data_IF_082747409325
#
_entry.id   IF_082747409325
#
_cell.length_a   1.000
_cell.length_b   1.000
_cell.length_c   1.000
_cell.angle_alpha   90.00
_cell.angle_beta   90.00
_cell.angle_gamma   90.00
#
_symmetry.space_group_name_H-M   'P 1'
#
loop_
_entity.id
_entity.type
_entity.pdbx_description
1 polymer ?
#
# COMPACT_ATOMS: atom_id res chain seq x y z
N UNK A 1 -46.75 -34.98 27.85
CA UNK A 1 -47.10 -34.41 29.26
C UNK A 1 -45.57 -34.51 29.69
N UNK A 2 -45.10 -33.63 30.10
CA UNK A 2 -44.17 -33.20 31.31
C UNK A 2 -42.86 -33.49 31.11
N UNK A 3 -41.77 -32.24 30.55
CA UNK A 3 -40.66 -31.74 31.34
C UNK A 3 -40.67 -31.47 32.92
N UNK A 4 -39.35 -32.06 33.23
CA UNK A 4 -38.74 -30.82 34.23
C UNK A 4 -37.52 -30.18 33.92
N UNK A 5 -37.65 -28.76 33.52
CA UNK A 5 -37.07 -27.83 34.56
C UNK A 5 -36.14 -28.56 35.84
N UNK A 6 -34.91 -27.57 36.14
CA UNK A 6 -34.11 -27.21 37.05
C UNK A 6 -34.04 -25.83 37.04
N UNK A 7 -33.95 -25.40 38.49
CA UNK A 7 -33.68 -23.76 38.70
C UNK A 7 -32.27 -23.84 39.02
N UNK A 8 -31.88 -22.24 39.21
CA UNK A 8 -30.74 -22.03 40.16
C UNK A 8 -30.88 -22.33 41.36
N UNK A 9 -29.52 -22.33 42.22
CA UNK A 9 -29.62 -21.32 43.19
C UNK A 9 -28.31 -20.79 43.50
N UNK A 10 -28.29 -19.84 43.95
CA UNK A 10 -26.97 -18.45 44.55
C UNK A 10 -26.77 -19.15 45.57
N UNK A 11 -25.49 -18.70 45.85
CA UNK A 11 -24.68 -18.91 47.01
C UNK A 11 -24.21 -17.44 47.91
N UNK A 12 -24.57 -17.01 48.23
CA UNK A 12 -24.06 -15.65 49.08
C UNK A 12 -23.27 -15.86 49.93
N UNK A 13 -22.19 -15.01 50.02
CA UNK A 13 -21.28 -14.06 50.65
C UNK A 13 -20.62 -13.31 50.79
N UNK A 14 -21.39 -12.13 51.90
CA UNK A 14 -20.98 -10.71 52.16
C UNK A 14 -19.43 -11.38 52.83
N UNK A 15 -18.82 -10.11 52.78
CA UNK A 15 -17.86 -9.47 53.35
C UNK A 15 -17.43 -7.74 53.00
N UNK A 16 -18.08 -7.30 54.38
CA UNK A 16 -18.35 -6.04 55.00
C UNK A 16 -16.97 -5.56 55.86
N UNK A 17 -16.35 -4.27 54.97
CA UNK A 17 -14.92 -3.68 55.73
C UNK A 17 -15.49 -1.85 55.39
N UNK A 18 -16.11 -1.25 56.39
CA UNK A 18 -16.28 0.03 56.29
C UNK A 18 -15.26 1.21 56.38
N UNK A 19 -15.51 1.89 55.76
CA UNK A 19 -14.48 3.19 56.16
C UNK A 19 -15.14 4.49 55.48
N UNK A 20 -15.47 5.66 56.78
CA UNK A 20 -16.30 6.13 56.44
C UNK A 20 -14.92 7.54 56.37
N UNK A 21 -15.86 8.46 54.81
CA UNK A 21 -15.08 9.78 54.91
C UNK A 21 -16.41 10.69 54.68
N UNK A 22 -15.72 11.89 55.44
CA UNK A 22 -16.95 12.77 55.68
C UNK A 22 -16.98 13.93 54.68
N UNK A 23 -17.82 14.15 54.00
CA UNK A 23 -17.76 15.35 53.07
C UNK A 23 -17.37 16.63 53.60
N UNK A 24 -16.70 17.03 53.30
CA UNK A 24 -16.51 19.16 53.56
C UNK A 24 -16.58 19.43 52.30
N UNK A 25 -17.79 20.24 51.96
CA UNK A 25 -17.91 21.34 51.09
C UNK A 25 -16.82 22.43 51.05
N UNK A 26 -16.00 22.52 49.65
CA UNK A 26 -15.40 23.23 49.36
C UNK A 26 -15.35 23.66 48.08
N UNK A 27 -15.13 25.59 47.66
CA UNK A 27 -16.01 26.06 46.60
C UNK A 27 -15.90 26.05 45.13
N UNK A 28 -16.12 26.27 44.50
CA UNK A 28 -15.99 25.68 42.87
C UNK A 28 -14.87 26.41 42.35
N UNK A 29 -13.81 25.83 42.21
CA UNK A 29 -13.23 25.79 41.05
C UNK A 29 -13.27 25.83 39.72
N UNK A 30 -13.05 26.89 38.92
CA UNK A 30 -13.62 27.29 37.62
C UNK A 30 -12.41 26.60 36.69
N UNK A 31 -12.88 24.75 36.51
CA UNK A 31 -11.62 24.35 35.49
C UNK A 31 -12.19 25.05 34.24
N UNK A 32 -11.36 25.77 33.53
CA UNK A 32 -11.35 26.43 31.97
C UNK A 32 -10.74 25.37 31.21
N UNK A 33 -11.88 24.53 31.07
CA UNK A 33 -11.12 23.27 29.99
C UNK A 33 -11.04 23.74 28.43
N UNK A 34 -9.41 23.93 28.32
CA UNK A 34 -9.22 24.49 27.47
C UNK A 34 -9.41 23.79 26.07
N UNK A 35 -10.56 23.37 25.80
CA UNK A 35 -10.86 22.82 24.37
C UNK A 35 -9.62 23.42 22.75
N UNK A 36 -8.38 22.79 22.99
CA UNK A 36 -7.68 22.28 22.05
C UNK A 36 -8.71 21.91 20.59
N UNK A 37 -8.74 23.26 20.33
CA UNK A 37 -9.44 22.93 18.82
C UNK A 37 -8.20 22.68 18.19
N UNK A 38 -7.45 21.75 17.69
CA UNK A 38 -6.57 21.26 16.68
C UNK A 38 -7.33 21.79 15.30
N UNK A 39 -6.37 22.95 15.13
CA UNK A 39 -7.15 23.11 13.29
C UNK A 39 -6.33 22.32 12.60
N UNK A 40 -7.42 21.30 12.23
CA UNK A 40 -6.80 20.19 11.03
C UNK A 40 -7.38 20.44 9.87
N UNK A 41 -6.78 21.88 9.30
CA UNK A 41 -7.33 22.54 8.30
C UNK A 41 -6.62 22.09 7.20
N UNK A 42 -5.60 22.10 6.96
CA UNK A 42 -4.66 21.40 5.91
C UNK A 42 -4.82 20.32 5.17
N UNK A 43 -4.79 18.94 5.76
CA UNK A 43 -5.18 18.04 5.60
C UNK A 43 -6.98 17.92 5.44
N UNK A 44 -7.84 18.64 5.74
CA UNK A 44 -9.12 18.78 5.08
C UNK A 44 -9.42 19.61 4.22
N UNK A 45 -8.51 20.50 4.09
CA UNK A 45 -8.31 21.27 2.53
C UNK A 45 -8.00 20.51 1.30
N UNK A 46 -6.79 19.64 1.55
CA UNK A 46 -6.62 18.79 0.76
C UNK A 46 -7.39 18.03 0.09
N UNK A 47 -7.78 16.84 0.65
CA UNK A 47 -9.37 16.05 0.78
C UNK A 47 -10.51 17.02 0.13
N UNK A 48 -10.73 17.84 0.61
CA UNK A 48 -11.89 18.63 -0.01
C UNK A 48 -12.09 19.20 -1.40
N UNK A 49 -10.68 19.41 -1.54
CA UNK A 49 -10.53 19.97 -2.96
C UNK A 49 -10.06 18.32 -3.94
N UNK A 50 -9.82 17.15 -3.71
CA UNK A 50 -9.32 16.63 -4.15
C UNK A 50 -10.88 15.50 -4.41
N UNK A 51 -11.56 15.70 -3.72
CA UNK A 51 -13.08 14.88 -3.90
C UNK A 51 -14.05 16.03 -4.38
N UNK A 52 -13.84 16.91 -4.74
CA UNK A 52 -14.71 17.64 -5.64
C UNK A 52 -14.79 17.22 -6.96
N UNK A 53 -16.40 16.63 -6.83
CA UNK A 53 -16.94 15.96 -7.97
C UNK A 53 -16.45 17.31 -9.95
N UNK A 54 -16.12 18.00 -9.43
CA UNK A 54 -15.69 18.75 -10.99
C UNK A 54 -14.50 18.53 -11.26
N UNK A 55 -13.90 17.95 -10.19
CA UNK A 55 -12.05 17.67 -10.35
C UNK A 55 -12.04 16.20 -11.13
N UNK A 56 -13.26 15.26 -11.19
CA UNK A 56 -13.24 14.41 -11.63
C UNK A 56 -13.26 14.27 -12.63
N UNK A 57 -12.08 13.62 -13.56
CA UNK A 57 -11.76 13.44 -14.90
C UNK A 57 -12.68 11.88 -15.31
N UNK A 58 -13.44 12.72 -16.35
CA UNK A 58 -14.49 11.27 -16.87
C UNK A 58 -13.55 10.20 -17.17
N UNK A 59 -14.03 9.14 -16.96
CA UNK A 59 -13.94 8.04 -17.45
C UNK A 59 -13.71 7.27 -18.74
N UNK A 60 -13.93 8.10 -19.83
CA UNK A 60 -14.35 8.06 -21.13
C UNK A 60 -12.63 8.76 -21.61
N UNK A 61 -12.39 9.67 -21.09
CA UNK A 61 -11.38 10.18 -21.01
C UNK A 61 -9.99 10.19 -20.49
N UNK A 62 -10.29 8.88 -20.19
CA UNK A 62 -8.84 8.32 -19.50
C UNK A 62 -8.27 7.01 -20.48
N UNK A 63 -6.97 7.89 -20.73
CA UNK A 63 -6.29 6.41 -21.54
C UNK A 63 -5.99 5.36 -21.33
N UNK A 64 -6.12 4.23 -21.84
CA UNK A 64 -6.10 2.68 -21.32
C UNK A 64 -4.80 1.88 -21.85
N UNK A 65 -3.90 2.91 -22.54
CA UNK A 65 -3.00 1.94 -23.34
C UNK A 65 -2.00 2.56 -22.52
N UNK A 66 -1.69 3.01 -21.67
CA UNK A 66 -0.56 3.51 -20.81
C UNK A 66 -1.31 3.62 -19.40
N UNK A 67 -0.49 3.86 -18.64
CA UNK A 67 -0.51 3.75 -16.97
C UNK A 67 0.17 4.99 -16.68
N UNK A 68 -0.09 5.82 -14.88
CA UNK A 68 0.44 6.81 -14.43
C UNK A 68 1.33 6.03 -12.89
N UNK A 69 2.26 6.28 -12.84
CA UNK A 69 3.25 5.62 -11.87
C UNK A 69 3.75 6.94 -10.85
N UNK A 70 2.47 6.17 -9.86
CA UNK A 70 2.59 7.29 -7.99
C UNK A 70 4.12 6.60 -7.51
N UNK A 71 4.96 7.47 -7.49
CA UNK A 71 6.07 7.06 -6.83
C UNK A 71 5.89 7.87 -4.74
N UNK A 72 6.22 7.19 -3.79
CA UNK A 72 5.87 8.32 -2.49
C UNK A 72 6.99 7.80 -2.14
N UNK A 73 7.73 9.26 -2.28
CA UNK A 73 9.16 9.49 -1.50
C UNK A 73 8.71 9.89 -0.02
N UNK A 74 10.04 9.82 0.90
CA UNK A 74 9.95 10.51 2.31
C UNK A 74 11.36 11.03 2.74
N UNK A 75 11.99 10.28 2.93
CA UNK A 75 13.45 10.59 3.17
C UNK A 75 14.33 10.91 2.35
N UNK A 76 14.99 12.16 2.73
CA UNK A 76 16.30 12.62 1.87
C UNK A 76 17.05 11.47 1.53
N UNK A 77 17.71 11.04 2.36
CA UNK A 77 18.57 9.98 1.71
C UNK A 77 18.26 8.97 0.76
N UNK A 78 16.69 8.79 0.53
CA UNK A 78 16.86 8.10 -1.01
C UNK A 78 16.71 8.91 -1.92
N UNK A 79 17.11 10.62 -2.26
CA UNK A 79 16.81 11.54 -3.13
C UNK A 79 17.68 10.57 -4.44
N UNK A 80 18.53 10.34 -4.37
CA UNK A 80 19.23 9.68 -5.73
C UNK A 80 18.86 8.22 -5.62
N UNK A 81 18.50 7.39 -5.38
CA UNK A 81 17.46 6.66 -5.52
C UNK A 81 16.84 6.66 -6.43
N UNK A 82 15.25 7.71 -5.61
CA UNK A 82 14.19 8.19 -6.40
C UNK A 82 14.49 8.63 -7.81
N UNK A 83 15.34 9.33 -7.85
CA UNK A 83 16.03 10.02 -9.05
C UNK A 83 15.97 8.82 -10.42
N UNK A 84 16.81 7.31 -10.08
CA UNK A 84 17.31 6.72 -10.86
C UNK A 84 16.06 5.93 -10.91
N UNK A 85 14.91 5.44 -9.76
CA UNK A 85 13.74 4.61 -10.24
C UNK A 85 12.67 5.77 -10.80
N UNK A 86 12.39 6.87 -10.67
CA UNK A 86 11.68 7.17 -11.84
C UNK A 86 11.86 7.77 -13.10
N UNK A 87 13.36 7.95 -13.07
CA UNK A 87 13.82 7.58 -14.48
C UNK A 87 13.89 6.09 -15.42
N UNK A 88 13.95 5.34 -14.60
CA UNK A 88 13.87 3.88 -14.97
C UNK A 88 12.21 3.75 -15.50
N UNK A 89 10.98 4.10 -14.26
CA UNK A 89 9.98 3.97 -15.04
C UNK A 89 9.62 4.99 -15.96
N UNK A 90 10.08 6.14 -16.15
CA UNK A 90 9.59 6.67 -17.40
C UNK A 90 10.00 6.81 -18.66
N UNK A 91 11.21 5.81 -18.83
CA UNK A 91 11.68 4.74 -19.73
C UNK A 91 10.28 3.90 -20.88
N UNK A 92 9.73 3.67 -19.51
CA UNK A 92 8.75 2.24 -20.22
C UNK A 92 7.75 2.80 -21.11
N UNK A 93 7.37 2.24 -22.40
CA UNK A 93 6.15 2.84 -23.45
C UNK A 93 4.80 2.88 -22.64
N UNK A 94 4.92 1.58 -21.19
CA UNK A 94 3.66 1.43 -21.23
C UNK A 94 2.89 2.71 -19.99
N UNK A 95 4.04 3.46 -19.57
CA UNK A 95 4.08 4.76 -18.57
C UNK A 95 3.79 6.45 -19.61
N UNK A 96 2.45 6.44 -19.04
CA UNK A 96 2.20 8.14 -19.32
C UNK A 96 2.92 8.88 -18.86
N UNK A 97 3.00 8.88 -17.24
CA UNK A 97 3.41 9.97 -16.31
C UNK A 97 4.03 9.33 -15.15
N UNK A 98 4.96 10.02 -14.39
CA UNK A 98 5.53 9.63 -13.25
C UNK A 98 5.01 10.94 -12.30
N UNK A 99 4.46 10.39 -11.15
CA UNK A 99 4.35 11.33 -10.07
C UNK A 99 4.85 11.19 -9.19
N UNK A 100 6.23 12.04 -8.66
CA UNK A 100 6.79 11.76 -7.36
C UNK A 100 5.52 12.41 -6.12
N UNK A 101 5.55 11.74 -5.47
CA UNK A 101 4.64 12.16 -4.18
C UNK A 101 5.82 12.49 -3.01
N UNK A 102 5.55 13.37 -2.57
CA UNK A 102 6.56 13.90 -1.31
C UNK A 102 5.91 13.87 -0.27
N UNK A 103 6.36 13.18 0.89
CA UNK A 103 5.16 13.23 2.27
C UNK A 103 6.42 13.35 3.01
N UNK A 104 6.96 14.38 3.27
CA UNK A 104 7.92 14.76 4.35
C UNK A 104 7.87 16.66 4.18
N UNK A 105 6.66 17.30 4.51
CA UNK A 105 6.78 18.99 5.14
C UNK A 105 7.91 19.36 4.97
N UNK A 106 8.93 18.61 5.97
CA UNK A 106 9.76 19.20 6.64
C UNK A 106 11.23 19.49 5.46
N UNK A 107 11.09 18.77 4.16
CA UNK A 107 12.05 18.73 3.58
C UNK A 107 11.97 20.16 2.78
N UNK A 108 13.32 21.19 2.50
CA UNK A 108 13.36 21.85 1.75
C UNK A 108 13.00 21.87 0.37
N UNK A 109 11.55 22.76 -0.07
CA UNK A 109 11.23 22.54 -1.48
C UNK A 109 12.75 22.74 -2.47
N UNK A 110 13.67 23.89 -2.15
CA UNK A 110 15.45 24.02 -2.65
C UNK A 110 15.97 22.11 -3.29
N UNK A 111 15.80 21.71 -1.90
CA UNK A 111 16.79 20.50 -2.00
C UNK A 111 15.93 19.51 -2.85
N UNK A 112 14.51 19.49 -2.70
CA UNK A 112 13.85 18.46 -4.09
C UNK A 112 14.14 18.79 -5.15
N UNK A 113 13.92 19.97 -5.35
CA UNK A 113 14.68 20.55 -6.33
C UNK A 113 15.29 20.15 -7.19
N UNK A 114 16.20 20.31 -6.09
CA UNK A 114 18.23 20.09 -6.78
C UNK A 114 18.09 18.95 -7.03
N UNK A 115 17.55 17.54 -6.45
CA UNK A 115 17.89 16.35 -6.46
C UNK A 115 17.21 15.58 -7.44
N UNK A 116 16.29 16.49 -7.79
CA UNK A 116 15.10 15.83 -8.94
C UNK A 116 15.02 17.12 -10.04
N UNK A 117 16.13 17.35 -10.30
CA UNK A 117 16.75 17.96 -11.81
C UNK A 117 17.01 17.52 -12.76
N UNK A 118 15.67 16.49 -13.26
CA UNK A 118 15.81 15.79 -14.04
C UNK A 118 16.01 16.63 -15.42
N UNK A 119 16.97 16.16 -16.26
CA UNK A 119 17.11 16.95 -17.64
C UNK A 119 16.12 16.44 -18.66
N UNK A 120 15.13 17.74 -19.28
CA UNK A 120 13.84 17.58 -20.01
C UNK A 120 14.58 16.33 -21.30
N UNK A 121 13.85 14.80 -20.72
CA UNK A 121 14.76 13.93 -21.60
C UNK A 121 13.93 13.51 -22.69
N UNK A 122 14.62 13.35 -23.85
CA UNK A 122 14.45 13.07 -24.94
C UNK A 122 12.90 12.93 -25.12
N UNK A 123 12.30 13.35 -26.37
CA UNK A 123 11.30 13.10 -26.78
C UNK A 123 10.53 11.90 -26.57
N UNK A 124 10.80 11.19 -26.65
CA UNK A 124 10.30 9.49 -26.31
C UNK A 124 9.95 9.33 -24.80
N UNK A 125 10.71 9.55 -23.30
CA UNK A 125 10.42 9.52 -22.02
C UNK A 125 8.88 10.08 -21.43
N UNK A 126 8.55 9.54 -20.55
CA UNK A 126 7.28 9.96 -20.07
C UNK A 126 7.36 11.03 -19.17
N UNK A 127 6.78 12.01 -19.20
CA UNK A 127 6.42 13.45 -18.07
C UNK A 127 6.83 13.02 -16.64
N UNK A 128 7.89 13.69 -15.84
CA UNK A 128 8.26 13.47 -14.36
C UNK A 128 7.47 14.48 -13.81
N UNK A 129 6.68 14.46 -12.49
CA UNK A 129 6.35 15.76 -11.48
C UNK A 129 6.47 15.62 -10.57
N UNK A 130 6.74 16.55 -9.39
CA UNK A 130 7.48 16.39 -8.17
C UNK A 130 5.76 16.76 -7.84
N UNK A 131 5.47 16.62 -6.90
CA UNK A 131 4.03 16.76 -6.05
C UNK A 131 4.45 16.83 -4.26
N UNK A 132 4.95 17.94 -3.62
CA UNK A 132 4.85 18.04 -2.40
C UNK A 132 3.56 17.99 -1.29
N UNK A 133 3.86 17.20 -0.69
CA UNK A 133 2.42 17.10 0.21
C UNK A 133 2.34 18.02 1.56
N UNK A 134 1.77 18.42 2.22
CA UNK A 134 1.97 19.61 3.63
C UNK A 134 1.39 18.09 4.71
N UNK A 135 1.47 17.25 4.25
CA UNK A 135 0.69 16.02 5.66
C UNK A 135 2.22 15.01 5.20
N UNK A 136 2.20 14.00 6.30
CA UNK A 136 2.76 12.73 6.32
C UNK A 136 2.12 11.86 6.17
N UNK A 137 0.93 12.00 6.10
CA UNK A 137 -0.09 10.83 5.87
C UNK A 137 -0.40 9.39 5.27
N UNK A 138 0.46 8.69 5.23
CA UNK A 138 0.09 7.49 4.40
C UNK A 138 -1.51 7.53 3.34
N UNK A 139 -2.24 7.77 3.90
CA UNK A 139 -3.38 7.76 2.97
C UNK A 139 -3.33 9.20 1.53
N UNK A 140 -2.52 10.15 1.66
CA UNK A 140 -2.35 10.87 0.71
C UNK A 140 -1.86 10.10 -0.64
N UNK A 141 -1.42 9.28 -0.40
CA UNK A 141 -0.26 8.75 -1.72
C UNK A 141 -1.61 8.21 -2.47
N UNK A 142 -3.14 7.96 -2.28
CA UNK A 142 -4.37 7.54 -2.89
C UNK A 142 -4.82 8.78 -2.93
N UNK A 143 -4.85 10.01 -2.93
CA UNK A 143 -5.45 10.95 -3.26
C UNK A 143 -6.04 11.22 -4.93
N UNK A 144 -7.12 11.57 -5.35
CA UNK A 144 -7.44 11.67 -7.06
C UNK A 144 -6.40 12.85 -7.58
N UNK A 145 -5.63 12.84 -8.71
CA UNK A 145 -5.38 13.99 -9.25
C UNK A 145 -5.60 13.98 -10.35
N UNK A 146 -5.42 15.59 -10.43
CA UNK A 146 -5.90 16.03 -11.70
C UNK A 146 -4.83 15.85 -13.42
N UNK A 147 -3.64 15.31 -12.41
CA UNK A 147 -2.49 14.84 -13.35
C UNK A 147 -2.41 13.22 -14.09
N UNK A 148 -3.79 12.73 -13.23
CA UNK A 148 -3.48 11.20 -13.46
C UNK A 148 -4.80 11.52 -14.54
N UNK A 149 -4.15 11.04 -16.17
CA UNK A 149 -5.20 10.93 -17.41
C UNK A 149 -5.52 9.31 -17.88
N UNK A 150 -5.04 8.46 -16.96
CA UNK A 150 -4.61 6.91 -17.59
C UNK A 150 -5.89 6.15 -16.46
N UNK A 151 -6.53 5.47 -17.32
CA UNK A 151 -7.65 4.23 -16.29
C UNK A 151 -6.41 3.22 -15.32
N UNK A 152 -5.41 3.38 -15.86
CA UNK A 152 -4.39 1.98 -14.68
C UNK A 152 -3.66 3.18 -13.95
N UNK A 153 -3.22 3.04 -12.16
CA UNK A 153 -2.22 3.71 -12.00
C UNK A 153 -1.56 2.80 -10.52
N UNK A 154 -0.39 2.56 -11.07
CA UNK A 154 1.07 1.88 -10.12
C UNK A 154 1.00 2.88 -9.08
N UNK A 155 1.01 2.44 -8.20
CA UNK A 155 1.60 2.80 -6.88
C UNK A 155 2.54 2.48 -6.38
N UNK A 156 3.76 2.60 -6.11
CA UNK A 156 5.30 2.01 -5.52
C UNK A 156 5.74 2.69 -4.51
N UNK A 157 6.31 2.40 -3.94
CA UNK A 157 7.11 2.78 -2.62
C UNK A 157 9.07 3.38 -3.26
N UNK A 158 9.57 4.43 -2.61
CA UNK A 158 10.55 5.43 -3.13
C UNK A 158 11.89 4.21 -3.12
N UNK A 159 11.94 2.86 -2.95
CA UNK A 159 12.54 1.55 -2.79
C UNK A 159 12.81 0.66 -3.73
N UNK A 160 11.97 0.51 -4.73
CA UNK A 160 11.23 -0.42 -5.51
C UNK A 160 11.61 -0.37 -6.97
N UNK A 161 12.67 -1.31 -7.09
CA UNK A 161 13.18 -1.39 -8.50
C UNK A 161 12.66 -2.56 -9.39
N UNK A 162 11.46 -1.93 -10.44
CA UNK A 162 10.97 -3.08 -11.23
C UNK A 162 11.82 -2.74 -12.64
N UNK A 163 11.88 -3.83 -13.32
CA UNK A 163 12.87 -3.83 -14.74
C UNK A 163 11.51 -3.42 -15.39
N UNK A 164 12.09 -2.32 -16.71
CA UNK A 164 10.82 -2.01 -17.35
C UNK A 164 10.21 -3.27 -17.95
N UNK A 165 10.24 -4.33 -18.30
CA UNK A 165 9.40 -5.41 -18.95
C UNK A 165 8.88 -6.02 -17.64
N UNK A 166 8.80 -6.24 -16.74
CA UNK A 166 8.00 -6.90 -15.67
C UNK A 166 6.96 -5.66 -15.29
N UNK A 167 6.91 -4.45 -15.53
CA UNK A 167 6.06 -3.57 -15.28
C UNK A 167 5.04 -3.38 -16.76
N UNK A 168 5.39 -4.30 -17.73
CA UNK A 168 4.64 -3.59 -18.91
C UNK A 168 3.92 -5.20 -18.98
N UNK A 169 4.89 -5.88 -18.24
CA UNK A 169 3.78 -7.77 -18.15
C UNK A 169 2.42 -7.51 -17.26
N UNK A 170 3.06 -6.60 -15.78
CA UNK A 170 2.51 -6.53 -14.74
C UNK A 170 0.94 -5.93 -15.40
N UNK A 171 1.05 -4.80 -16.38
CA UNK A 171 0.28 -3.99 -16.68
C UNK A 171 -0.75 -4.76 -17.69
N UNK A 172 -0.03 -5.32 -18.69
CA UNK A 172 -0.54 -6.22 -19.47
C UNK A 172 -1.16 -7.05 -18.71
N UNK A 173 -1.30 -7.92 -17.56
CA UNK A 173 -2.36 -8.53 -17.04
C UNK A 173 -3.10 -7.81 -15.96
N UNK A 174 -2.93 -6.16 -15.34
CA UNK A 174 -4.21 -5.53 -15.54
C UNK A 174 -5.04 -5.57 -16.16
N UNK A 175 -4.78 -5.39 -17.75
CA UNK A 175 -5.83 -4.85 -18.37
C UNK A 175 -6.57 -5.68 -18.76
N UNK A 176 -6.12 -7.20 -18.71
CA UNK A 176 -7.08 -8.04 -18.62
C UNK A 176 -8.40 -8.52 -17.87
N UNK A 177 -7.88 -7.77 -16.24
CA UNK A 177 -8.68 -7.66 -15.45
C UNK A 177 -8.85 -6.98 -14.65
N UNK A 178 -9.27 -5.45 -15.20
CA UNK A 178 -9.42 -4.15 -13.91
C UNK A 178 -9.90 -3.91 -13.11
N UNK A 179 -10.84 -5.05 -12.46
CA UNK A 179 -11.29 -5.06 -11.32
C UNK A 179 -10.62 -5.29 -10.36
N UNK A 180 -9.49 -5.85 -10.87
CA UNK A 180 -8.36 -6.31 -9.35
C UNK A 180 -7.22 -5.60 -9.14
N UNK A 181 -6.45 -5.71 -8.41
CA UNK A 181 -5.33 -5.47 -7.86
C UNK A 181 -4.50 -6.31 -8.48
N UNK A 182 -2.99 -5.99 -8.74
CA UNK A 182 -2.67 -6.67 -9.83
C UNK A 182 -0.83 -6.13 -8.53
N UNK A 183 -0.10 -7.16 -8.33
CA UNK A 183 1.35 -6.60 -7.98
C UNK A 183 2.48 -7.91 -7.71
N UNK A 184 3.48 -7.42 -7.03
CA UNK A 184 4.62 -8.18 -6.96
C UNK A 184 5.01 -8.79 -5.57
N UNK A 185 3.71 -8.59 -4.61
CA UNK A 185 4.72 -8.41 -2.93
C UNK A 185 3.04 -8.62 -2.13
N UNK A 186 3.32 -9.80 -1.99
CA UNK A 186 1.88 -10.94 -1.45
C UNK A 186 1.98 -10.88 -0.14
N UNK A 187 0.92 -10.35 0.28
CA UNK A 187 0.79 -10.78 2.06
C UNK A 187 -0.82 -11.59 1.79
N UNK A 188 -1.37 -12.07 2.89
CA UNK A 188 -2.06 -12.93 3.55
C UNK A 188 -2.82 -12.74 4.91
N UNK A 189 -4.29 -13.00 5.15
CA UNK A 189 -4.70 -12.90 6.32
C UNK A 189 -5.34 -14.16 7.12
N UNK A 190 -5.26 -14.52 8.00
CA UNK A 190 -5.65 -15.89 8.16
C UNK A 190 -6.97 -15.70 9.89
N UNK A 191 -7.43 -16.41 10.19
CA UNK A 191 -7.98 -16.33 11.36
C UNK A 191 -7.29 -17.55 12.46
N UNK A 192 -6.70 -16.48 13.07
CA UNK A 192 -5.77 -17.62 14.76
C UNK A 192 -6.83 -17.73 14.88
N UNK A 193 -7.20 -19.30 15.26
CA UNK A 193 -8.83 -19.70 15.78
C UNK A 193 -8.34 -20.09 17.47
N UNK A 194 -6.82 -19.95 17.89
CA UNK A 194 -6.72 -19.92 19.57
C UNK A 194 -7.51 -18.47 19.97
N UNK A 195 -6.64 -17.68 19.58
CA UNK A 195 -6.62 -15.74 19.37
C UNK A 195 -8.44 -15.71 19.22
N UNK A 196 -8.99 -16.52 18.41
CA UNK A 196 -10.62 -15.92 17.50
C UNK A 196 -9.97 -14.43 17.37
N UNK A 197 -9.18 -14.58 16.28
CA UNK A 197 -8.54 -12.82 15.78
C UNK A 197 -8.23 -13.09 14.67
N UNK A 198 -8.38 -11.93 13.47
CA UNK A 198 -7.83 -11.74 12.37
C UNK A 198 -6.22 -11.31 12.50
N UNK A 199 -5.53 -12.06 11.60
CA UNK A 199 -4.00 -11.76 11.71
C UNK A 199 -3.70 -11.64 10.39
N UNK A 200 -2.35 -10.98 10.55
CA UNK A 200 -1.87 -10.31 9.20
C UNK A 200 -0.57 -11.60 8.90
N UNK A 201 -0.54 -12.25 7.97
CA UNK A 201 0.74 -13.17 8.25
C UNK A 201 1.24 -13.04 6.41
N UNK A 202 2.21 -14.43 6.39
CA UNK A 202 2.32 -14.58 4.97
C UNK A 202 2.21 -16.03 5.28
N UNK A 203 1.68 -16.38 3.71
CA UNK A 203 1.47 -17.47 3.54
C UNK A 203 1.67 -18.39 1.91
N UNK A 204 2.82 -19.51 2.01
CA UNK A 204 3.57 -19.72 0.00
C UNK A 204 2.16 -20.25 -0.28
N UNK A 205 1.00 -20.43 -0.19
CA UNK A 205 0.03 -21.40 -1.52
C UNK A 205 -1.58 -20.32 -1.34
N UNK A 206 -1.47 -19.10 -0.89
CA UNK A 206 -2.37 -18.27 -0.53
C UNK A 206 -2.70 -17.34 -0.21
N UNK A 207 -2.95 -15.90 -0.63
CA UNK A 207 -2.32 -14.55 -0.68
C UNK A 207 -4.38 -13.64 -1.02
N UNK A 208 -4.35 -12.81 0.13
CA UNK A 208 -5.70 -12.08 -0.13
C UNK A 208 -4.84 -10.32 -0.49
N UNK A 209 -3.71 -10.45 0.10
CA UNK A 209 -2.92 -8.59 0.10
C UNK A 209 -2.01 -8.88 -1.07
N UNK A 210 -1.67 -7.49 -2.06
CA UNK A 210 -0.58 -7.13 -2.51
C UNK A 210 -0.15 -6.05 -2.05
N UNK A 211 1.16 -5.57 -1.63
CA UNK A 211 1.34 -4.35 -1.29
C UNK A 211 1.58 -3.12 -1.84
N UNK A 212 1.64 -1.84 -1.51
CA UNK A 212 1.76 -1.12 -2.46
C UNK A 212 3.29 -0.75 -2.63
N UNK A 213 4.10 -1.51 -2.56
CA UNK A 213 5.55 -1.59 -3.05
C UNK A 213 5.51 -1.29 -4.45
N UNK A 214 4.66 -2.38 -4.73
CA UNK A 214 4.00 -2.10 -5.97
C UNK A 214 2.82 -2.67 -6.15
N UNK A 215 1.80 -1.85 -6.72
CA UNK A 215 0.62 -1.70 -6.50
C UNK A 215 -0.19 -1.68 -8.15
N UNK A 216 -0.25 -1.98 -8.77
CA UNK A 216 -1.34 -1.59 -10.39
C UNK A 216 -2.91 -1.63 -9.37
N UNK A 217 -3.84 -0.39 -10.36
CA UNK A 217 -5.12 -0.36 -9.64
C UNK A 217 -5.90 0.73 -10.63
N UNK A 218 -7.17 0.22 -10.98
CA UNK A 218 -8.19 1.35 -11.30
C UNK A 218 -8.10 2.62 -10.45
N UNK A 219 -7.71 3.88 -11.66
CA UNK A 219 -8.21 4.70 -10.62
C UNK A 219 -9.18 5.15 -10.35
N UNK A 220 -10.03 4.92 -10.21
CA UNK A 220 -11.33 4.84 -9.45
C UNK A 220 -11.38 4.52 -7.58
N UNK A 221 -10.47 3.79 -8.26
CA UNK A 221 -9.82 3.13 -6.49
C UNK A 221 -9.19 4.20 -5.47
N UNK A 222 -8.61 5.02 -6.79
CA UNK A 222 -8.11 6.14 -5.82
C UNK A 222 -9.05 7.10 -4.89
N UNK A 223 -10.29 7.65 -6.31
CA UNK A 223 -11.20 8.14 -5.61
C UNK A 223 -12.18 7.60 -4.65
N UNK A 224 -12.68 6.28 -4.64
CA UNK A 224 -13.31 5.64 -3.64
C UNK A 224 -12.34 5.41 -2.35
N UNK A 225 -11.38 5.23 -2.16
CA UNK A 225 -10.59 5.27 -0.74
C UNK A 225 -10.41 6.24 -0.64
N UNK A 226 -10.49 7.59 -1.11
CA UNK A 226 -10.61 8.79 -0.31
C UNK A 226 -11.21 9.74 0.08
N UNK A 227 -12.47 9.21 -0.96
CA UNK A 227 -14.06 10.28 -0.75
C UNK A 227 -14.96 9.31 -0.76
N UNK A 228 -15.11 7.87 -0.68
CA UNK A 228 -16.30 7.61 0.00
C UNK A 228 -16.21 7.69 1.40
N UNK A 229 -17.41 7.80 1.92
CA UNK A 229 -17.89 8.14 3.54
C UNK A 229 -17.76 6.85 4.48
N UNK A 230 -18.22 5.76 3.59
CA UNK A 230 -18.08 4.44 4.28
C UNK A 230 -16.56 4.15 4.36
N UNK A 231 -15.52 4.34 3.89
CA UNK A 231 -14.10 4.33 4.29
C UNK A 231 -13.29 5.09 5.29
N UNK A 232 -14.00 6.83 6.14
CA UNK A 232 -13.37 7.64 6.41
C UNK A 232 -12.99 6.99 7.92
N UNK A 233 -13.33 6.18 8.75
CA UNK A 233 -12.72 5.74 9.85
C UNK A 233 -11.88 4.82 9.96
N UNK A 234 -12.09 4.18 8.56
CA UNK A 234 -10.79 3.03 8.65
C UNK A 234 -9.53 4.14 7.91
N UNK A 235 -9.48 5.01 6.87
CA UNK A 235 -8.49 6.12 7.01
C UNK A 235 -7.95 6.67 8.04
N UNK A 236 -8.86 7.12 9.31
CA UNK A 236 -8.54 7.32 10.53
C UNK A 236 -8.00 6.19 10.98
N UNK A 237 -8.04 5.19 11.24
CA UNK A 237 -7.43 4.47 11.65
C UNK A 237 -6.00 4.17 11.02
N UNK A 238 -5.77 4.37 9.88
CA UNK A 238 -5.12 4.21 8.98
C UNK A 238 -3.42 5.33 9.62
N UNK A 239 -3.94 6.62 9.87
CA UNK A 239 -3.48 7.65 10.38
C UNK A 239 -3.13 7.48 11.97
N UNK A 240 -3.60 7.12 12.51
CA UNK A 240 -2.91 6.71 14.08
C UNK A 240 -2.36 5.90 13.73
N UNK A 241 -2.25 4.98 13.05
CA UNK A 241 -1.18 3.89 13.58
C UNK A 241 0.01 4.05 12.43
N UNK A 242 -0.16 5.08 11.30
CA UNK A 242 0.90 5.24 10.83
C UNK A 242 1.40 3.80 9.52
N UNK A 243 0.31 3.48 9.29
CA UNK A 243 0.31 2.09 8.66
C UNK A 243 -0.88 1.41 8.26
N UNK A 244 -1.01 0.84 7.23
CA UNK A 244 -2.19 -0.54 7.10
C UNK A 244 -3.09 0.31 5.99
N UNK A 245 -2.41 1.41 5.24
CA UNK A 245 -3.47 2.17 4.01
C UNK A 245 -3.38 0.92 3.07
N UNK A 246 -1.99 0.31 2.56
CA UNK A 246 -2.14 -0.73 1.53
C UNK A 246 -3.35 -2.28 2.11
N UNK A 247 -3.35 -2.04 3.64
CA UNK A 247 -4.50 -3.22 3.51
C UNK A 247 -5.54 -2.83 3.54
N UNK A 248 -6.03 -1.27 4.00
CA UNK A 248 -7.62 -1.06 3.85
C UNK A 248 -7.76 -0.67 2.25
N UNK A 249 -6.57 -0.47 1.20
CA UNK A 249 -7.02 -0.70 -0.25
C UNK A 249 -7.58 -2.00 -0.64
N UNK A 250 -6.68 -2.84 -0.15
CA UNK A 250 -7.46 -4.28 -0.44
C UNK A 250 -8.40 -4.79 -0.41
N UNK A 251 -8.97 -4.35 1.05
CA UNK A 251 -10.30 -4.31 1.81
C UNK A 251 -11.40 -3.73 1.56
N UNK A 252 -10.73 -2.51 0.66
CA UNK A 252 -11.50 -1.69 -0.18
C UNK A 252 -12.21 -2.67 -1.88
N UNK A 253 -11.07 -3.48 -2.65
CA UNK A 253 -11.19 -3.66 -3.93
C UNK A 253 -12.17 -4.89 -3.65
N UNK A 254 -11.28 -5.94 -2.50
CA UNK A 254 -12.23 -7.03 -2.64
C UNK A 254 -13.51 -6.37 -1.98
N UNK A 255 -13.82 -5.36 -1.44
CA UNK A 255 -15.13 -5.28 -1.00
C UNK A 255 -16.40 -4.69 -1.81
N UNK A 256 -15.73 -4.16 -2.98
CA UNK A 256 -16.55 -3.70 -3.84
C UNK A 256 -16.53 -4.75 -5.73
N UNK A 257 -15.50 -5.09 -5.90
CA UNK A 257 -15.45 -6.43 -6.81
C UNK A 257 -15.47 -7.89 -5.87
N UNK A 258 -15.61 -8.37 -5.17
CA UNK A 258 -15.98 -9.64 -4.88
C UNK A 258 -14.75 -10.67 -5.09
N UNK A 259 -13.94 -9.80 -5.58
CA UNK A 259 -12.45 -10.62 -5.91
C UNK A 259 -11.14 -10.75 -5.37
N UNK A 260 -10.28 -11.04 -5.07
CA UNK A 260 -8.94 -11.39 -4.35
C UNK A 260 -7.78 -10.68 -5.86
N UNK A 261 -6.87 -10.22 -5.42
CA UNK A 261 -5.97 -9.29 -5.88
C UNK A 261 -5.14 -10.89 -7.33
N UNK A 262 -4.23 -10.28 -7.87
CA UNK A 262 -3.09 -11.15 -9.00
C UNK A 262 -2.00 -10.48 -8.61
N UNK A 263 -1.59 -11.91 -8.21
CA UNK A 263 0.15 -11.82 -8.10
C UNK A 263 0.71 -12.26 -9.36
N UNK A 264 1.80 -11.02 -9.56
CA UNK A 264 2.33 -11.19 -10.90
C UNK A 264 3.76 -11.70 -10.65
N UNK A 265 4.90 -13.08 -11.88
CA UNK A 265 5.94 -12.99 -11.92
C UNK A 265 6.86 -11.83 -12.59
N UNK A 266 7.77 -11.41 -12.04
CA UNK A 266 8.66 -10.61 -12.67
C UNK A 266 9.79 -11.55 -13.55
N UNK A 267 9.81 -10.84 -14.99
CA UNK A 267 11.08 -11.47 -15.19
C UNK A 267 13.10 -11.76 -15.03
N UNK A 268 12.95 -11.03 -14.28
CA UNK A 268 14.33 -10.48 -13.45
C UNK A 268 13.58 -10.43 -11.99
N UNK A 269 14.77 -10.62 -11.39
CA UNK A 269 13.97 -10.08 -9.22
C UNK A 269 14.14 -9.02 -9.52
N UNK A 270 12.56 -8.68 -8.64
CA UNK A 270 12.33 -7.28 -8.08
C UNK A 270 13.10 -6.74 -6.96
N UNK A 271 13.95 -5.98 -7.62
CA UNK A 271 14.76 -5.07 -6.18
C UNK A 271 14.42 -4.66 -5.53
N UNK A 272 14.30 -4.44 -3.98
CA UNK A 272 13.86 -3.92 -2.83
C UNK A 272 14.83 -3.32 -2.30
N UNK A 273 15.52 -2.14 -2.25
CA UNK A 273 16.31 -1.77 -1.61
C UNK A 273 15.83 -1.49 0.02
N UNK A 274 15.10 -1.55 0.48
CA UNK A 274 14.48 -1.45 1.67
C UNK A 274 14.85 -2.81 2.49
N UNK A 275 15.20 -3.69 2.07
CA UNK A 275 15.22 -4.62 2.52
C UNK A 275 16.73 -5.18 2.34
N UNK A 276 17.80 -5.21 3.45
CA UNK A 276 18.96 -5.59 3.07
C UNK A 276 19.39 -7.27 3.15
N UNK A 277 18.26 -8.17 3.53
CA UNK A 277 18.61 -9.10 3.22
C UNK A 277 18.56 -9.80 1.37
N UNK A 278 18.11 -8.62 0.35
CA UNK A 278 18.26 -8.56 -0.40
C UNK A 278 19.84 -8.57 -1.25
N UNK A 279 21.15 -7.95 -0.23
CA UNK A 279 21.74 -7.88 -0.59
C UNK A 279 23.08 -9.15 -0.81
N UNK A 280 22.62 -10.12 -0.14
CA UNK A 280 23.76 -11.16 -0.57
C UNK A 280 23.35 -11.78 -1.36
N UNK A 281 22.51 -11.60 -2.39
CA UNK A 281 22.02 -12.77 -3.82
C UNK A 281 22.98 -12.49 -4.88
N UNK A 282 23.21 -10.85 -4.71
CA UNK A 282 24.18 -10.24 -5.93
C UNK A 282 25.80 -10.52 -5.92
N UNK A 283 26.37 -12.56 -5.62
CA UNK A 283 27.49 -12.57 -5.53
C UNK A 283 28.70 -11.93 -7.01
N UNK A 284 27.83 -12.04 -8.38
CA UNK A 284 28.39 -11.69 -9.17
C UNK A 284 28.97 -10.00 -9.69
N UNK A 285 27.85 -9.10 -9.05
CA UNK A 285 28.10 -7.78 -9.09
C UNK A 285 29.21 -7.28 -8.19
N UNK A 286 29.95 -7.98 -7.39
CA UNK A 286 30.75 -6.69 -6.26
C UNK A 286 32.25 -6.56 -6.64
N UNK A 287 32.69 -6.94 -7.75
CA UNK A 287 33.51 -6.59 -8.88
C UNK A 287 33.82 -5.00 -9.07
N UNK A 288 33.00 -4.13 -8.79
CA UNK A 288 33.26 -2.77 -9.69
C UNK A 288 32.26 -1.72 -8.50
N UNK A 289 32.00 -2.41 -7.74
CA UNK A 289 31.01 -0.68 -6.68
C UNK A 289 31.85 -0.72 -5.68
N UNK A 290 33.25 -0.20 -5.20
CA UNK A 290 33.92 0.30 -4.07
C UNK A 290 32.83 1.72 -4.02
N UNK A 291 31.43 1.56 -3.22
CA UNK A 291 31.27 2.99 -3.04
C UNK A 291 30.00 2.96 -1.86
N UNK A 292 30.45 2.64 -0.75
CA UNK A 292 29.74 3.30 0.58
C UNK A 292 28.58 4.31 0.91
N UNK A 293 27.74 3.61 0.04
CA UNK A 293 26.68 4.29 0.11
C UNK A 293 25.21 3.29 0.75
N UNK A 294 25.12 1.98 0.87
CA UNK A 294 24.02 1.01 0.83
C UNK A 294 24.01 1.50 2.47
N UNK A 295 24.26 1.39 3.40
CA UNK A 295 23.76 0.93 4.74
C UNK A 295 22.73 1.87 5.00
N UNK A 296 22.62 3.74 4.56
CA UNK A 296 21.39 4.08 4.70
C UNK A 296 20.57 4.09 3.80
N UNK A 297 20.30 3.56 3.07
CA UNK A 297 18.92 3.24 2.09
C UNK A 297 18.24 2.36 3.00
N UNK A 298 18.70 1.17 3.42
CA UNK A 298 17.81 0.44 3.83
C UNK A 298 17.06 0.55 5.26
N UNK A 299 18.02 1.27 6.65
CA UNK A 299 17.68 1.51 7.84
C UNK A 299 16.34 2.48 8.11
N UNK A 300 15.53 3.19 6.53
CA UNK A 300 14.26 4.01 6.92
C UNK A 300 13.10 3.58 7.05
N UNK A 301 12.86 2.19 6.11
CA UNK A 301 11.52 1.43 6.21
C UNK A 301 10.34 1.00 7.63
N UNK A 302 9.46 1.10 7.03
CA UNK A 302 8.52 1.03 8.42
C UNK A 302 8.45 -0.17 8.45
N UNK A 303 8.49 -1.05 7.85
CA UNK A 303 8.81 -2.58 8.36
C UNK A 303 9.27 -2.88 9.42
N UNK A 304 10.57 -2.49 9.94
CA UNK A 304 12.03 -2.59 10.49
C UNK A 304 11.38 -2.30 12.08
N UNK A 305 10.28 -1.60 11.94
CA UNK A 305 9.85 -1.38 13.60
C UNK A 305 9.28 -2.38 14.47
N UNK A 306 9.38 -2.26 15.68
CA UNK A 306 9.07 -3.85 16.65
C UNK A 306 7.25 -3.51 16.57
N UNK A 307 7.11 -5.02 16.78
CA UNK A 307 5.22 -4.75 16.62
C UNK A 307 5.19 -4.80 15.10
N UNK A 308 5.37 -4.43 14.09
CA UNK A 308 4.72 -4.23 13.02
C UNK A 308 4.13 -5.57 12.61
N UNK A 309 3.82 -6.38 12.48
CA UNK A 309 2.79 -7.72 12.11
C UNK A 309 1.58 -7.61 12.92
N UNK A 310 2.16 -7.38 14.14
CA UNK A 310 0.71 -7.10 15.30
C UNK A 310 0.18 -6.23 14.97
N UNK A 311 0.44 -5.10 14.57
CA UNK A 311 0.39 -3.84 14.34
C UNK A 311 -0.86 -4.08 13.31
N UNK A 312 -0.38 -4.55 11.94
CA UNK A 312 -1.21 -4.70 10.78
C UNK A 312 -2.05 -5.77 11.54
N UNK A 313 -2.19 -6.53 11.91
CA UNK A 313 -3.38 -7.91 12.24
C UNK A 313 -4.39 -6.73 12.93
N UNK A 314 -4.03 -5.63 13.73
CA UNK A 314 -4.74 -4.48 14.03
C UNK A 314 -5.48 -4.28 13.43
N UNK A 315 -5.00 -3.61 12.36
CA UNK A 315 -5.63 -2.51 11.27
C UNK A 315 -6.61 -3.92 10.57
N UNK A 316 -6.47 -4.95 10.29
CA UNK A 316 -7.31 -6.26 9.65
C UNK A 316 -8.64 -6.05 10.62
N UNK A 317 -8.69 -6.26 11.78
CA UNK A 317 -9.65 -6.13 13.28
C UNK A 317 -10.38 -5.18 12.92
N UNK A 318 -9.76 -3.75 12.89
CA UNK A 318 -10.38 -2.22 13.05
C UNK A 318 -11.30 -2.66 11.42
N UNK A 319 -10.42 -2.91 10.39
CA UNK A 319 -11.25 -2.72 9.45
C UNK A 319 -12.25 -3.84 8.94
N UNK A 320 -12.15 -5.33 9.57
CA UNK A 320 -13.24 -6.15 9.75
C UNK A 320 -14.35 -5.28 10.19
N UNK A 321 -14.25 -5.01 11.64
CA UNK A 321 -15.21 -4.22 12.10
C UNK A 321 -16.25 -3.19 11.56
N UNK A 322 -15.17 -1.87 11.08
CA UNK A 322 -15.72 -0.73 10.25
C UNK A 322 -16.82 -1.56 9.05
N UNK A 323 -16.19 -2.76 8.38
CA UNK A 323 -17.16 -2.80 7.71
C UNK A 323 -18.34 -4.24 7.42
N UNK A 324 -18.61 -4.42 8.86
CA UNK A 324 -19.32 -5.21 9.58
C UNK A 324 -19.04 -6.66 9.01
N UNK A 325 -18.18 -7.02 8.07
CA UNK A 325 -17.94 -8.55 7.60
C UNK A 325 -16.34 -8.62 6.96
N UNK A 326 -15.92 -9.55 6.81
CA UNK A 326 -14.07 -10.17 6.17
C UNK A 326 -14.65 -9.96 4.32
N UNK A 327 -13.92 -8.69 3.89
CA UNK A 327 -13.93 -8.72 2.69
C UNK A 327 -13.20 -9.39 2.16
N UNK A 328 -11.44 -9.95 2.48
CA UNK A 328 -10.77 -9.83 1.53
C UNK A 328 -11.09 -11.68 1.37
N UNK A 329 -10.60 -11.26 -0.12
CA UNK A 329 -10.64 -12.93 -0.37
C UNK A 329 -9.28 -13.81 -1.33
N UNK A 330 -9.03 -14.27 -0.78
CA UNK A 330 -7.85 -15.07 -1.43
C UNK A 330 -7.73 -15.98 -3.11
N UNK A 331 -6.95 -15.49 -3.26
CA UNK A 331 -6.31 -15.94 -4.59
C UNK A 331 -4.72 -16.84 -4.62
N UNK A 332 -4.93 -17.90 -5.33
CA UNK A 332 -3.89 -18.55 -5.65
C UNK A 332 -3.44 -18.67 -7.02
N UNK A 333 -1.79 -18.66 -6.78
CA UNK A 333 -0.91 -19.29 -8.19
C UNK A 333 -0.43 -17.65 -7.92
N UNK A 334 0.32 -17.09 -8.95
CA UNK A 334 1.31 -16.46 -9.38
C UNK A 334 1.05 -16.73 -10.89
N UNK A 335 0.90 -15.52 -11.23
CA UNK A 335 0.84 -15.61 -13.11
C UNK A 335 2.46 -14.94 -13.40
N UNK A 336 2.83 -15.92 -14.36
CA UNK A 336 4.27 -15.64 -14.70
C UNK A 336 4.30 -15.93 -16.20
N UNK A 337 4.68 -14.79 -16.73
CA UNK A 337 4.99 -14.49 -18.42
C UNK A 337 5.78 -15.98 -18.95
N UNK A 338 4.83 -16.74 -19.26
CA UNK A 338 5.73 -17.50 -20.42
C UNK A 338 7.20 -17.18 -20.72
N UNK A 339 7.86 -17.75 -20.20
CA UNK A 339 9.33 -18.48 -21.40
C UNK A 339 8.26 -19.00 -22.96
N UNK A 340 8.77 -18.59 -24.00
CA UNK A 340 8.06 -19.02 -24.97
C UNK A 340 8.80 -20.09 -24.87
N UNK A 341 7.55 -21.29 -24.56
CA UNK A 341 8.20 -22.43 -24.79
C UNK A 341 8.56 -23.13 -25.72
N UNK A 342 10.21 -22.81 -25.91
CA UNK A 342 10.71 -23.72 -26.86
C UNK A 342 9.65 -25.33 -27.17
N UNK A 343 9.16 -25.22 -27.79
CA UNK A 343 8.10 -26.77 -27.32
C UNK A 343 9.50 -28.00 -27.79
N UNK A 344 9.37 -28.64 -26.87
CA UNK A 344 10.03 -30.23 -26.95
C UNK A 344 9.01 -30.79 -27.95
N UNK A 345 10.17 -31.18 -29.14
CA UNK A 345 9.64 -31.99 -30.10
C UNK A 345 10.22 -33.11 -29.62
N UNK A 346 10.01 -34.51 -30.43
CA UNK A 346 10.19 -35.94 -30.17
C UNK A 346 10.71 -35.34 -31.83
N UNK A 347 12.31 -36.20 -32.05
CA UNK A 347 13.34 -36.29 -32.96
C UNK A 347 13.81 -37.55 -32.33
N UNK A 348 13.72 -38.06 -33.52
CA UNK A 348 14.28 -39.77 -32.82
C UNK A 348 14.41 -40.54 -31.66
N UNK A 349 13.24 -40.17 -30.98
CA UNK A 349 12.55 -40.40 -29.60
C UNK A 349 13.44 -40.06 -28.52
N UNK A 350 14.07 -38.62 -28.94
CA UNK A 350 14.42 -37.65 -27.77
C UNK A 350 13.81 -36.35 -27.99
N UNK A 351 13.35 -35.93 -26.77
CA UNK A 351 12.79 -34.25 -26.84
C UNK A 351 14.18 -33.93 -27.09
N UNK A 352 13.97 -32.51 -27.66
CA UNK A 352 14.61 -31.72 -28.44
C UNK A 352 13.78 -30.18 -28.43
N UNK A 353 14.52 -28.88 -28.34
CA UNK A 353 13.86 -27.56 -28.29
C UNK A 353 12.86 -27.66 -30.57
N UNK A 354 11.86 -27.49 -30.69
CA UNK A 354 11.30 -27.58 -31.57
C UNK A 354 12.06 -26.55 -32.77
N UNK A 355 13.14 -25.69 -32.49
CA UNK A 355 13.68 -24.61 -33.73
C UNK A 355 15.18 -25.62 -33.56
N UNK A 356 15.48 -26.54 -33.39
CA UNK A 356 16.76 -27.46 -33.13
C UNK A 356 16.62 -28.49 -34.45
#
# INVERSE_FOLDING_TARGET
MMRPNITLLFFHHLRQTSSSFLFTISKPHFFLFFFFFISSSSSSASLRHACDPKTLTNATFLRSDQLTVLISGFSTSRLPLLRSLASSYASSPSVAAVLILWFNPHTPSQTLSKALDLPSSSSAAAPISLISHPSSSLNARFLPRRQIRTRAVAVCDDDIDLPPPSLEFAFKIWRSDQARLVGFFARSHDLDLDRRSWIYTVHPDRFSMVLTKFMILGTRYLHRYSCAPEYREMRAVVDRMRNCEDILMNFLVAHEAGVGPTLVGARRKVRDWGDLRNDDDDDDDKKNSSGGGSENVGSVGISKRVGHMERRGECIREFHRGLGRMPLRYSYGKVIEGLGEQGLCEKEGKLVLCDE
#
